data_IF_949931601937
#
_entry.id   IF_949931601937
#
_cell.length_a   1.000
_cell.length_b   1.000
_cell.length_c   1.000
_cell.angle_alpha   90.00
_cell.angle_beta   90.00
_cell.angle_gamma   90.00
#
_symmetry.space_group_name_H-M   'P 1'
#
loop_
_entity.id
_entity.type
_entity.pdbx_description
1 polymer ?
#
# COMPACT_ATOMS: atom_id res chain seq x y z
N UNK A 1 -10.73 -4.81 -7.77
CA UNK A 1 -11.56 -4.77 -6.44
C UNK A 1 -10.34 -3.85 -5.18
N UNK A 2 -11.27 -3.07 -4.33
CA UNK A 2 -10.54 -1.74 -3.49
C UNK A 2 -10.41 -3.19 -2.12
N UNK A 3 -9.10 -2.56 -1.50
CA UNK A 3 -9.24 -3.58 -0.11
C UNK A 3 -10.05 -3.50 0.71
N UNK A 4 -10.07 -4.68 1.42
CA UNK A 4 -10.68 -4.33 3.07
C UNK A 4 -9.71 -3.08 4.07
N UNK A 5 -11.14 -2.26 4.46
CA UNK A 5 -10.21 -1.24 5.33
C UNK A 5 -11.13 -1.36 6.58
N UNK A 6 -10.32 -1.20 7.29
CA UNK A 6 -10.29 -1.16 9.35
C UNK A 6 -10.04 -0.10 9.54
N UNK A 7 -11.33 0.61 10.60
CA UNK A 7 -10.82 1.80 11.64
C UNK A 7 -10.14 1.25 13.18
N UNK A 8 -9.23 2.22 13.72
CA UNK A 8 -8.50 1.43 14.74
C UNK A 8 -9.17 0.91 16.18
N UNK A 9 -10.24 1.03 15.57
CA UNK A 9 -11.28 0.21 16.37
C UNK A 9 -11.64 -1.55 15.93
N UNK A 10 -11.05 -1.64 14.84
CA UNK A 10 -11.56 -3.08 13.97
C UNK A 10 -12.75 -2.93 13.29
N UNK A 11 -13.67 -1.86 13.54
CA UNK A 11 -14.52 -2.18 12.50
C UNK A 11 -14.16 -1.71 11.07
N UNK A 12 -15.36 -2.44 10.39
CA UNK A 12 -15.03 -2.74 8.63
C UNK A 12 -15.11 -0.86 8.44
N UNK A 13 -14.88 -0.43 7.51
CA UNK A 13 -15.34 0.61 6.74
C UNK A 13 -15.17 0.84 5.12
N UNK A 14 -15.09 1.62 4.43
CA UNK A 14 -14.79 2.12 3.14
C UNK A 14 -14.00 2.89 2.53
N UNK A 15 -13.98 3.13 0.80
CA UNK A 15 -12.93 3.59 0.63
C UNK A 15 -13.87 5.53 0.71
N UNK A 16 -14.87 5.27 0.81
CA UNK A 16 -15.57 6.66 1.31
C UNK A 16 -15.03 7.30 2.44
N UNK A 17 -15.11 6.66 3.29
CA UNK A 17 -15.01 7.25 5.01
C UNK A 17 -13.23 6.99 5.01
N UNK A 18 -12.57 6.40 4.10
CA UNK A 18 -11.05 6.49 4.36
C UNK A 18 -10.69 8.18 3.09
N UNK A 19 -11.54 8.71 2.85
CA UNK A 19 -11.42 10.18 1.89
C UNK A 19 -12.03 10.94 2.47
N UNK A 20 -13.06 10.89 3.19
CA UNK A 20 -13.81 11.99 4.20
C UNK A 20 -12.84 11.76 5.46
N UNK A 21 -11.89 11.15 5.67
CA UNK A 21 -11.00 11.17 7.25
C UNK A 21 -9.75 11.40 6.59
N UNK A 22 -9.04 10.86 5.51
CA UNK A 22 -7.58 11.50 5.36
C UNK A 22 -7.40 11.99 4.09
N UNK A 23 -8.52 12.27 3.55
CA UNK A 23 -8.76 13.36 2.43
C UNK A 23 -7.86 12.80 1.07
N UNK A 24 -7.80 12.85 -0.02
CA UNK A 24 -7.17 12.44 -1.26
C UNK A 24 -6.44 11.56 -1.78
N UNK A 25 -6.76 10.16 -0.79
CA UNK A 25 -6.04 8.75 -0.58
C UNK A 25 -6.22 8.15 -2.36
N UNK A 26 -5.92 7.09 -2.49
CA UNK A 26 -6.59 6.79 -3.73
C UNK A 26 -5.36 5.05 -3.96
N UNK A 27 -6.76 4.08 -4.31
CA UNK A 27 -6.36 2.69 -4.73
C UNK A 27 -6.02 3.07 -6.06
N UNK A 28 -4.16 2.17 -6.53
CA UNK A 28 -4.26 2.66 -7.66
C UNK A 28 -3.87 0.88 -7.73
N UNK A 29 -5.51 0.21 -8.37
CA UNK A 29 -5.37 -1.23 -9.17
C UNK A 29 -4.38 -1.58 -10.46
N UNK A 30 -3.77 -2.52 -10.40
CA UNK A 30 -2.72 -3.04 -10.91
C UNK A 30 -3.08 -3.99 -12.05
N UNK A 31 -4.25 -3.75 -12.08
CA UNK A 31 -5.65 -4.90 -13.51
C UNK A 31 -5.56 -6.08 -12.92
N UNK A 32 -6.04 -6.80 -13.94
CA UNK A 32 -6.43 -7.79 -13.87
C UNK A 32 -4.99 -9.12 -14.04
N UNK A 33 -5.29 -10.72 -13.60
CA UNK A 33 -4.55 -11.79 -13.10
C UNK A 33 -3.48 -11.35 -12.28
N UNK A 34 -3.16 -12.25 -11.81
CA UNK A 34 -2.04 -12.73 -10.95
C UNK A 34 -0.91 -11.65 -10.87
N UNK A 35 -1.38 -11.19 -9.41
CA UNK A 35 -0.58 -9.89 -9.01
C UNK A 35 -0.54 -9.58 -7.08
N UNK A 36 0.40 -8.72 -6.64
CA UNK A 36 0.30 -8.52 -5.36
C UNK A 36 -0.85 -7.67 -4.95
N UNK A 37 -1.54 -8.36 -5.20
CA UNK A 37 -3.12 -7.37 -4.55
C UNK A 37 -2.95 -6.74 -3.09
N UNK A 38 -3.49 -5.25 -3.32
CA UNK A 38 -3.78 -4.94 -1.72
C UNK A 38 -4.84 -5.45 -1.42
N UNK A 39 -4.65 -6.64 -0.30
CA UNK A 39 -6.73 -6.79 0.08
C UNK A 39 -6.77 -6.21 1.43
N UNK A 40 -5.73 -5.65 2.32
CA UNK A 40 -6.36 -5.06 3.74
C UNK A 40 -5.41 -3.44 3.73
N UNK A 41 -6.50 -2.52 4.39
CA UNK A 41 -5.32 -1.50 4.78
C UNK A 41 -6.36 -1.26 6.75
N UNK A 42 -5.67 -0.86 7.21
CA UNK A 42 -5.72 -0.79 8.73
C UNK A 42 -5.40 0.69 8.98
N UNK A 43 -6.45 1.00 9.80
CA UNK A 43 -5.95 2.97 10.14
C UNK A 43 -5.28 2.17 11.58
N UNK A 44 -4.28 3.00 12.33
CA UNK A 44 -3.48 2.94 13.30
C UNK A 44 -2.93 4.64 13.81
N UNK A 45 -2.56 3.84 15.08
CA UNK A 45 -2.27 5.41 15.84
C UNK A 45 -0.78 4.95 16.42
N UNK A 46 -0.33 6.36 16.92
CA UNK A 46 1.09 5.23 17.53
C UNK A 46 2.21 5.90 16.88
N UNK A 47 3.44 4.99 16.54
CA UNK A 47 4.23 4.83 15.93
C UNK A 47 4.26 5.79 14.94
N UNK A 48 5.38 6.82 14.84
CA UNK A 48 5.33 7.41 13.26
C UNK A 48 5.69 6.28 12.38
N UNK A 49 5.02 4.88 11.63
CA UNK A 49 5.69 4.26 11.23
C UNK A 49 4.46 3.26 10.19
N UNK A 50 5.05 3.71 8.39
CA UNK A 50 4.05 3.02 7.87
C UNK A 50 4.46 1.69 7.76
N UNK A 51 4.00 0.88 8.27
CA UNK A 51 3.98 -0.64 8.05
C UNK A 51 3.09 -1.15 6.66
N UNK A 52 4.15 -2.38 6.35
CA UNK A 52 3.50 -3.39 5.45
C UNK A 52 3.81 -4.75 5.53
N UNK A 53 2.75 -5.10 5.39
CA UNK A 53 2.94 -7.30 5.14
C UNK A 53 2.83 -7.12 4.36
N UNK A 54 3.35 -8.71 3.70
CA UNK A 54 3.31 -9.03 2.44
C UNK A 54 3.36 -10.67 2.82
N UNK A 55 2.27 -11.03 1.87
CA UNK A 55 2.34 -12.89 2.23
C UNK A 55 2.10 -13.32 0.35
N UNK A 56 1.84 -14.59 0.72
CA UNK A 56 1.68 -15.54 -0.59
C UNK A 56 0.24 -15.75 -1.00
N UNK A 57 0.06 -16.36 -1.97
CA UNK A 57 -1.65 -17.36 -1.89
C UNK A 57 -1.86 -17.87 -0.90
N UNK A 58 -1.07 -18.28 0.19
CA UNK A 58 -1.35 -19.58 1.62
C UNK A 58 -1.32 -18.81 2.21
N UNK A 59 -1.31 -17.36 2.32
CA UNK A 59 -1.08 -16.38 3.45
C UNK A 59 -0.14 -16.52 4.25
N UNK A 60 1.36 -17.14 3.71
CA UNK A 60 2.26 -17.25 4.34
C UNK A 60 3.60 -16.26 4.21
N UNK A 61 4.09 -15.87 4.72
CA UNK A 61 4.52 -14.89 4.94
C UNK A 61 5.73 -14.71 3.93
N UNK A 62 5.97 -13.57 3.02
CA UNK A 62 7.06 -13.67 1.91
C UNK A 62 7.83 -12.68 2.73
N UNK A 63 9.23 -13.18 3.10
CA UNK A 63 10.35 -12.64 2.83
C UNK A 63 11.47 -12.61 1.96
N UNK A 64 11.95 -10.93 2.58
CA UNK A 64 12.83 -10.53 1.65
C UNK A 64 12.17 -10.02 0.69
N UNK A 65 11.16 -9.44 0.60
CA UNK A 65 10.16 -8.98 -0.63
C UNK A 65 9.95 -7.31 -0.81
N UNK A 66 11.05 -6.74 -1.87
CA UNK A 66 11.05 -5.33 -1.79
C UNK A 66 9.81 -4.69 -1.53
N UNK A 67 9.42 -3.88 -0.82
CA UNK A 67 8.15 -2.82 -0.58
C UNK A 67 9.13 -0.98 -0.84
N UNK A 68 8.05 -0.65 -1.90
CA UNK A 68 9.08 0.72 -1.85
C UNK A 68 7.97 1.81 -1.55
N UNK A 69 8.02 3.03 -0.72
CA UNK A 69 7.11 3.93 -0.48
C UNK A 69 8.13 5.26 -1.17
N UNK A 70 7.26 6.22 -1.77
CA UNK A 70 7.57 7.56 -2.22
C UNK A 70 6.70 8.67 -2.36
N UNK A 71 7.35 9.15 -1.85
CA UNK A 71 7.12 10.58 -1.41
C UNK A 71 7.37 12.14 -2.19
N UNK A 72 7.37 13.39 -2.41
CA UNK A 72 7.62 14.17 -2.95
C UNK A 72 9.06 14.89 -2.93
N UNK A 73 9.95 13.85 -3.58
CA UNK A 73 11.59 14.03 -2.97
C UNK A 73 11.79 13.50 -4.18
N UNK A 74 13.16 14.31 -5.07
CA UNK A 74 13.71 14.78 -6.10
C UNK A 74 15.04 13.77 -5.61
N UNK A 75 15.17 13.36 -4.19
CA UNK A 75 16.98 12.42 -3.83
C UNK A 75 16.56 11.40 -3.58
N UNK A 76 15.31 10.99 -3.94
CA UNK A 76 15.23 9.20 -3.51
C UNK A 76 15.71 8.44 -4.55
N UNK A 77 15.88 7.20 -4.40
CA UNK A 77 16.53 6.41 -5.54
C UNK A 77 15.29 6.38 -6.51
N UNK A 78 16.02 6.20 -8.01
CA UNK A 78 15.16 6.10 -9.25
C UNK A 78 15.42 4.50 -9.27
N UNK A 79 13.93 4.28 -9.70
CA UNK A 79 13.29 3.05 -9.91
C UNK A 79 13.37 2.40 -11.07
N UNK A 80 13.54 3.36 -12.14
CA UNK A 80 13.51 3.58 -13.69
C UNK A 80 13.94 1.69 -14.05
N UNK A 81 14.04 1.66 -15.28
CA UNK A 81 14.33 0.46 -16.13
C UNK A 81 14.79 -0.80 -15.09
N UNK A 82 14.67 -0.94 -13.70
CA UNK A 82 14.75 -2.40 -13.37
C UNK A 82 14.22 -3.44 -13.38
N UNK A 83 13.15 -3.72 -14.72
CA UNK A 83 12.91 -4.57 -14.76
C UNK A 83 10.86 -4.84 -14.04
N UNK A 84 10.77 -3.88 -13.38
CA UNK A 84 9.21 -3.91 -12.93
C UNK A 84 8.26 -3.94 -13.18
N UNK A 85 7.35 -5.21 -13.12
CA UNK A 85 6.03 -4.95 -13.63
C UNK A 85 5.21 -3.46 -13.34
N UNK A 86 4.88 -3.00 -12.20
CA UNK A 86 4.13 -1.93 -11.57
C UNK A 86 5.55 -0.88 -11.15
N UNK A 87 4.79 0.31 -11.88
CA UNK A 87 6.12 1.46 -11.42
C UNK A 87 4.53 2.62 -11.09
N UNK A 88 4.04 3.07 -9.55
CA UNK A 88 3.95 3.89 -9.63
C UNK A 88 4.53 5.36 -9.41
N UNK A 89 5.47 5.19 -8.81
CA UNK A 89 6.59 6.54 -9.21
C UNK A 89 7.78 6.02 -9.76
N UNK A 90 8.56 6.76 -10.07
CA UNK A 90 9.85 6.61 -10.56
C UNK A 90 11.03 6.47 -9.08
N UNK A 91 10.55 7.27 -8.10
CA UNK A 91 11.61 7.71 -7.07
C UNK A 91 10.80 6.96 -5.98
N UNK A 92 11.82 6.50 -5.27
CA UNK A 92 11.22 5.55 -4.01
C UNK A 92 12.15 5.10 -3.27
N UNK A 93 12.25 5.44 -2.22
CA UNK A 93 12.87 4.13 -1.04
C UNK A 93 12.74 3.00 -1.37
N UNK A 94 13.02 2.14 -0.98
CA UNK A 94 12.56 0.67 -0.88
C UNK A 94 12.78 -0.26 0.59
N UNK A 95 12.36 -1.09 0.83
CA UNK A 95 12.38 -1.95 2.51
C UNK A 95 11.87 -3.70 1.84
N UNK A 96 13.04 -4.25 2.10
CA UNK A 96 12.84 -5.25 2.13
C UNK A 96 11.75 -5.96 2.95
N UNK A 97 10.94 -7.12 2.64
CA UNK A 97 9.99 -7.78 4.55
C UNK A 97 11.25 -8.22 5.13
N UNK A 98 10.76 -8.88 6.42
CA UNK A 98 12.26 -10.03 7.44
C UNK A 98 11.25 -11.31 6.84
N UNK A 99 11.56 -11.93 8.07
CA UNK A 99 11.25 -13.45 8.25
C UNK A 99 9.50 -13.81 7.88
N UNK A 100 8.69 -12.64 8.97
CA UNK A 100 7.48 -12.70 9.31
C UNK A 100 6.45 -12.11 8.26
N UNK A 101 7.46 -11.24 6.89
CA UNK A 101 6.65 -10.86 5.70
C UNK A 101 6.31 -9.10 5.83
N UNK A 102 6.83 -8.72 7.46
CA UNK A 102 6.90 -7.50 7.56
C UNK A 102 7.80 -6.36 6.96
N UNK A 103 7.66 -4.92 6.67
CA UNK A 103 8.49 -4.38 6.58
C UNK A 103 8.14 -2.77 7.19
N UNK A 104 8.54 -2.35 7.48
CA UNK A 104 8.48 -0.30 8.07
C UNK A 104 8.89 0.59 7.25
N UNK A 105 8.12 1.87 7.64
CA UNK A 105 9.28 3.08 7.49
C UNK A 105 8.99 3.91 8.09
N UNK A 106 10.15 4.72 8.94
CA UNK A 106 9.71 5.77 9.47
C UNK A 106 9.41 6.90 9.19
N UNK A 107 8.00 7.75 9.70
CA UNK A 107 7.44 9.00 9.04
C UNK A 107 8.39 10.20 9.83
N UNK A 108 8.47 10.99 9.29
CA UNK A 108 8.92 11.97 9.59
C UNK A 108 8.01 13.33 8.95
N UNK A 109 8.12 14.34 10.06
CA UNK A 109 7.10 15.87 9.81
C UNK A 109 6.69 16.04 8.44
N UNK A 110 7.33 15.90 7.25
CA UNK A 110 6.82 15.87 5.91
C UNK A 110 5.58 15.04 5.63
N UNK A 111 5.28 14.00 6.26
CA UNK A 111 4.15 13.04 6.03
C UNK A 111 3.00 13.24 6.43
N UNK A 112 3.12 14.13 7.10
CA UNK A 112 1.59 14.63 7.70
C UNK A 112 0.66 15.40 6.79
N UNK A 113 -0.84 15.05 6.94
CA UNK A 113 -1.95 15.12 5.86
C UNK A 113 -2.28 16.40 6.64
N UNK A 114 -2.05 17.74 6.14
CA UNK A 114 -2.19 19.35 6.47
C UNK A 114 -3.68 19.55 5.85
N UNK A 115 -3.87 19.10 4.24
CA UNK A 115 -4.66 19.29 3.48
C UNK A 115 -5.85 18.08 3.17
N UNK A 116 -6.53 18.12 3.18
CA UNK A 116 -7.83 16.92 3.03
C UNK A 116 -7.65 16.88 1.55
N UNK A 117 -7.33 17.71 0.42
CA UNK A 117 -7.92 18.03 -0.92
C UNK A 117 -7.18 17.29 -1.48
N UNK A 118 -5.41 17.45 -0.47
CA UNK A 118 -3.94 16.63 -0.89
C UNK A 118 -3.90 15.57 -0.78
N UNK A 119 -4.70 14.86 0.50
CA UNK A 119 -4.35 13.67 1.28
C UNK A 119 -2.79 13.63 1.68
N UNK A 120 -2.30 12.37 2.05
CA UNK A 120 -0.73 12.44 2.25
C UNK A 120 -0.13 12.29 1.55
N UNK A 121 1.71 12.50 1.57
CA UNK A 121 2.62 12.49 0.59
C UNK A 121 2.84 11.18 0.17
N UNK A 122 2.54 10.23 0.70
CA UNK A 122 2.94 8.75 0.40
C UNK A 122 1.91 8.16 -0.48
N UNK A 123 3.16 7.17 -1.37
CA UNK A 123 2.53 6.17 -2.73
C UNK A 123 3.47 4.77 -2.32
N UNK A 124 2.47 4.02 -1.74
CA UNK A 124 3.32 2.56 -1.26
C UNK A 124 2.84 1.75 -2.46
N UNK A 125 3.74 0.41 -2.88
CA UNK A 125 3.14 -0.43 -3.43
C UNK A 125 4.91 -1.97 -3.63
N UNK A 126 4.42 -3.09 -4.04
CA UNK A 126 5.26 -4.11 -3.81
C UNK A 126 5.95 -4.21 -5.15
N UNK A 127 7.45 -3.78 -4.93
CA UNK A 127 8.82 -4.14 -5.93
C UNK A 127 8.57 -5.53 -6.39
N UNK A 128 8.31 -5.84 -7.62
CA UNK A 128 8.67 -7.12 -8.43
C UNK A 128 8.51 -7.59 -9.93
N UNK A 129 9.95 -7.90 -10.26
CA UNK A 129 9.81 -8.28 -11.54
C UNK A 129 8.80 -9.16 -12.74
N UNK A 130 7.85 -10.19 -11.78
CA UNK A 130 7.55 -11.08 -11.99
C UNK A 130 6.18 -10.60 -12.06
N UNK A 131 5.79 -9.96 -10.77
CA UNK A 131 4.09 -9.69 -10.61
C UNK A 131 3.98 -8.15 -10.78
N UNK A 132 2.43 -7.97 -11.10
CA UNK A 132 2.33 -6.57 -11.24
C UNK A 132 1.62 -6.03 -9.44
N UNK A 133 2.01 -4.91 -8.88
CA UNK A 133 1.42 -5.02 -7.81
C UNK A 133 0.31 -3.36 -7.90
N UNK A 134 -0.57 -3.96 -6.51
CA UNK A 134 -1.73 -2.74 -6.40
C UNK A 134 -0.92 -1.51 -5.71
N UNK A 135 -1.68 -0.64 -5.08
CA UNK A 135 -0.81 0.16 -4.35
C UNK A 135 -1.96 1.28 -4.17
N UNK A 136 -1.59 2.10 -3.00
CA UNK A 136 -2.42 3.20 -2.42
C UNK A 136 -1.17 4.39 -1.80
N UNK A 137 -1.91 5.28 -2.68
CA UNK A 137 -1.31 6.60 -2.29
C UNK A 137 -2.10 7.63 -2.22
N UNK A 138 -1.48 8.76 -1.49
CA UNK A 138 -2.42 9.41 -0.64
C UNK A 138 -2.52 9.53 1.01
N UNK A 139 -1.99 8.43 1.27
CA UNK A 139 -1.44 7.90 2.62
C UNK A 139 -0.63 8.79 3.51
N UNK A 140 -0.95 9.11 5.21
CA UNK A 140 -0.02 10.05 5.64
C UNK A 140 -0.53 9.98 7.06
N UNK A 141 0.12 10.86 7.73
CA UNK A 141 -0.22 10.97 9.29
C UNK A 141 -1.23 12.39 9.69
N UNK A 142 -2.53 11.93 10.28
CA UNK A 142 -3.46 12.88 10.39
C UNK A 142 -2.96 13.97 10.95
N UNK A 143 -2.80 15.27 10.55
CA UNK A 143 -2.51 16.45 11.67
C UNK A 143 -3.10 17.03 12.73
N UNK A 144 -2.80 17.57 14.07
CA UNK A 144 -3.26 17.59 14.83
C UNK A 144 -3.39 15.99 15.97
N UNK A 145 -2.43 14.89 15.22
CA UNK A 145 -3.17 13.98 16.08
C UNK A 145 -1.86 12.95 17.03
N UNK A 146 -2.35 11.95 17.04
CA UNK A 146 -0.85 11.30 17.57
C UNK A 146 -0.62 10.27 16.80
N UNK A 147 -0.22 10.93 15.44
CA UNK A 147 0.06 9.75 14.18
C UNK A 147 -1.01 8.84 13.73
N UNK A 148 -2.15 9.36 13.69
CA UNK A 148 -3.69 8.65 13.07
C UNK A 148 -3.28 8.52 11.71
N UNK A 149 -3.53 7.25 11.08
CA UNK A 149 -3.43 7.79 9.72
C UNK A 149 -3.83 5.95 9.07
N UNK A 150 -3.70 6.05 7.67
CA UNK A 150 -4.05 4.39 7.08
C UNK A 150 -2.67 4.21 6.99
N UNK A 151 -1.92 3.67 7.82
CA UNK A 151 -0.59 3.21 8.04
C UNK A 151 -0.06 1.53 7.93
N UNK A 152 -1.18 0.96 7.77
CA UNK A 152 -0.53 -0.37 7.66
C UNK A 152 -1.60 -1.19 6.66
N UNK A 153 -0.47 -1.78 5.30
CA UNK A 153 -1.07 -2.05 4.48
C UNK A 153 -0.69 -3.45 4.31
N UNK A 154 -1.61 -4.75 4.00
CA UNK A 154 -1.54 -5.93 3.80
C UNK A 154 -1.73 -6.08 2.21
N UNK A 155 -0.51 -6.84 1.54
CA UNK A 155 -0.64 -6.83 0.22
C UNK A 155 -0.49 -8.65 0.16
N UNK A 156 -1.05 -9.61 -1.01
CA UNK A 156 -1.31 -10.64 -1.37
C UNK A 156 -1.01 -10.80 -2.34
N UNK A 157 -0.60 -11.93 -2.60
CA UNK A 157 0.05 -12.95 -4.24
C UNK A 157 -2.00 -13.41 -4.26
N UNK A 158 -2.54 -13.32 -5.13
CA UNK A 158 -3.75 -13.60 -5.73
C UNK A 158 -3.87 -13.23 -7.04
N UNK A 159 -4.41 -14.38 -7.96
CA UNK A 159 -5.09 -14.65 -9.17
C UNK A 159 -5.88 -14.05 -9.41
N UNK A 160 -7.01 -13.54 -8.69
CA UNK A 160 -7.99 -12.70 -9.04
C UNK A 160 -8.50 -11.81 -10.30
N UNK A 161 -8.99 -12.53 -10.97
CA UNK A 161 -8.82 -11.74 -12.99
C UNK A 161 -8.87 -12.98 -13.89
N UNK A 162 -8.74 -14.90 -13.22
CA UNK A 162 -9.20 -15.62 -14.22
C UNK A 162 -10.83 -15.71 -14.32
N UNK A 163 -11.55 -15.50 -15.20
CA UNK A 163 -13.09 -15.56 -15.28
C UNK A 163 -13.13 -17.22 -14.91
N UNK A 164 -14.35 -17.27 -14.05
CA UNK A 164 -14.84 -18.46 -13.87
C UNK A 164 -15.85 -19.03 -15.16
N UNK A 165 -14.83 -19.89 -16.28
CA UNK A 165 -15.18 -20.62 -17.02
C UNK A 165 -16.77 -20.57 -17.68
N UNK A 166 -16.84 -19.47 -18.59
CA UNK A 166 -18.12 -19.67 -19.43
C UNK A 166 -17.62 -21.24 -20.24
N UNK A 167 -18.45 -22.36 -19.29
CA UNK A 167 -18.25 -23.48 -19.85
C UNK A 167 -19.37 -24.21 -19.26
N UNK A 168 -20.09 -24.62 -20.81
CA UNK A 168 -21.94 -25.31 -20.25
C UNK A 168 -22.68 -24.17 -21.34
N UNK A 169 -23.16 -24.14 -22.34
CA UNK A 169 -23.93 -25.55 -23.16
C UNK A 169 -24.01 -24.51 -24.54
#
# INVERSE_FOLDING_TARGET
>A
MPPEIYDKEGNRRDMAWLHSKFGNVQFLDAGAGRKFKLVRLDETEGPATLKVRVIDEQGLAKSSQPVANSWPDNSLPDLRNQGLKTLWKDRAVNQSTDGAGFTGFGLGTGSYIRDLAQGGPHTVWVLSPSLPSDGMSGIGMLGGTNHIGPLFLTFQISDEGGDPGTGGD
#
